data_IF_164735987175
#
_entry.id   IF_164735987175
#
_cell.length_a   1.000
_cell.length_b   1.000
_cell.length_c   1.000
_cell.angle_alpha   90.00
_cell.angle_beta   90.00
_cell.angle_gamma   90.00
#
_symmetry.space_group_name_H-M   'P 1'
#
loop_
_entity.id
_entity.type
_entity.pdbx_description
1 polymer ?
#
# COMPACT_ATOMS: atom_id res chain seq x y z
N UNK A 1 -9.62 7.56 -16.61
CA UNK A 1 -9.66 8.02 -15.14
C UNK A 1 -7.92 8.90 -14.82
N UNK A 2 -8.38 9.73 -14.59
CA UNK A 2 -7.13 10.49 -13.83
C UNK A 2 -7.08 10.97 -12.48
N UNK A 3 -5.69 10.27 -11.60
CA UNK A 3 -5.86 10.11 -10.17
C UNK A 3 -5.16 11.23 -10.26
N UNK A 4 -4.80 12.28 -9.36
CA UNK A 4 -3.56 12.95 -9.07
C UNK A 4 -3.27 12.34 -7.65
N UNK A 5 -1.72 12.65 -8.14
CA UNK A 5 -0.44 11.81 -6.24
C UNK A 5 0.10 13.25 -6.62
N UNK A 6 0.15 12.93 -4.82
CA UNK A 6 1.28 13.97 -4.33
C UNK A 6 2.26 12.55 -3.25
N UNK A 7 3.38 12.48 -4.24
CA UNK A 7 4.36 11.87 -3.31
C UNK A 7 5.29 12.21 -2.34
N UNK A 8 5.55 11.84 -0.98
CA UNK A 8 6.25 12.61 -0.39
C UNK A 8 7.12 11.53 0.20
N UNK A 9 7.40 10.22 -0.61
CA UNK A 9 8.50 9.56 0.24
C UNK A 9 9.55 9.33 -0.76
N UNK A 10 10.36 8.41 -0.11
CA UNK A 10 11.81 8.26 -1.16
C UNK A 10 11.27 7.61 -2.18
N UNK A 11 10.29 6.73 -2.66
CA UNK A 11 9.90 5.24 -3.59
C UNK A 11 9.25 6.22 -5.15
N UNK A 12 9.35 5.40 -5.88
CA UNK A 12 8.53 6.09 -7.02
C UNK A 12 7.04 5.39 -6.95
N UNK A 13 6.28 6.14 -7.77
CA UNK A 13 4.70 6.49 -7.58
C UNK A 13 4.47 4.76 -7.47
N UNK A 14 3.36 3.92 -7.32
CA UNK A 14 2.90 3.06 -7.87
C UNK A 14 2.42 2.45 -9.30
N UNK A 15 2.33 1.28 -9.61
CA UNK A 15 2.21 0.86 -11.23
C UNK A 15 1.68 -0.43 -11.01
N UNK A 16 0.95 -0.50 -12.05
CA UNK A 16 0.89 -2.01 -12.59
C UNK A 16 2.05 -2.97 -13.07
N UNK A 17 2.47 -3.80 -12.00
CA UNK A 17 3.82 -4.57 -12.37
C UNK A 17 3.81 -5.37 -13.68
N UNK A 18 2.44 -6.18 -14.35
CA UNK A 18 1.76 -6.33 -15.84
C UNK A 18 0.70 -5.70 -15.99
N UNK A 19 0.51 -5.96 -17.33
CA UNK A 19 -0.61 -5.22 -18.07
C UNK A 19 -1.77 -5.73 -17.25
N UNK A 20 -1.99 -7.32 -17.26
CA UNK A 20 -3.42 -7.98 -16.37
C UNK A 20 -3.40 -7.92 -14.47
N UNK A 21 -2.58 -6.87 -14.07
CA UNK A 21 -2.05 -6.65 -12.59
C UNK A 21 -3.63 -6.00 -12.16
N UNK A 22 -4.03 -6.93 -11.17
CA UNK A 22 -5.58 -6.31 -10.40
C UNK A 22 -5.28 -5.16 -9.42
N UNK A 23 -4.32 -4.65 -9.00
CA UNK A 23 -3.39 -3.71 -7.90
C UNK A 23 -2.51 -3.57 -8.13
N UNK A 24 -1.87 -2.15 -7.55
CA UNK A 24 -0.19 -1.62 -7.59
C UNK A 24 -0.06 -1.86 -6.48
N UNK A 25 1.63 -2.52 -5.82
CA UNK A 25 2.21 -2.74 -5.22
C UNK A 25 2.27 -1.50 -4.55
N UNK A 26 1.54 -0.99 -2.87
CA UNK A 26 2.13 0.09 -1.90
C UNK A 26 3.59 -0.01 -1.55
N UNK A 27 4.75 1.24 -1.11
CA UNK A 27 6.08 0.81 -0.17
C UNK A 27 5.45 1.29 1.00
N UNK A 28 6.56 0.74 1.84
CA UNK A 28 6.28 1.46 3.17
C UNK A 28 7.49 2.85 3.17
N UNK A 29 7.16 3.82 3.30
CA UNK A 29 8.09 4.96 3.62
C UNK A 29 8.40 5.43 5.04
N UNK A 30 9.23 4.31 5.73
CA UNK A 30 10.09 4.53 6.86
C UNK A 30 11.11 4.74 6.68
N UNK A 31 11.38 5.55 8.24
CA UNK A 31 13.03 5.74 8.41
C UNK A 31 13.71 4.40 8.89
N UNK A 32 13.45 3.52 9.31
CA UNK A 32 13.41 2.77 10.24
C UNK A 32 12.66 1.33 10.19
N UNK A 33 13.07 -0.05 10.49
CA UNK A 33 12.26 -0.84 10.46
C UNK A 33 11.34 -1.09 11.43
N UNK A 34 10.02 -1.54 11.46
CA UNK A 34 9.11 -2.14 12.45
C UNK A 34 9.54 -3.59 12.68
N UNK A 35 9.51 -3.95 13.68
CA UNK A 35 8.93 -5.05 14.22
C UNK A 35 7.47 -5.51 14.59
N UNK A 36 6.82 -6.12 14.46
CA UNK A 36 5.59 -6.92 14.74
C UNK A 36 5.87 -7.96 15.41
N UNK A 37 5.42 -8.04 16.58
CA UNK A 37 5.27 -9.60 17.69
C UNK A 37 3.96 -9.21 17.21
N UNK A 38 3.69 -10.82 17.63
CA UNK A 38 2.42 -11.68 17.34
C UNK A 38 1.09 -11.01 18.31
N UNK A 39 0.29 -10.82 17.12
CA UNK A 39 -0.69 -10.03 17.71
C UNK A 39 -0.91 -8.43 17.63
N UNK A 40 -0.11 -7.76 17.21
CA UNK A 40 0.51 -6.54 16.95
C UNK A 40 0.48 -5.87 16.17
N UNK A 41 0.01 -4.54 16.21
CA UNK A 41 -0.92 -3.96 14.76
C UNK A 41 0.40 -2.59 14.86
N UNK A 42 0.35 -2.45 13.57
CA UNK A 42 1.08 -0.79 13.40
C UNK A 42 0.11 -0.23 12.48
N UNK A 43 0.69 1.29 11.85
CA UNK A 43 -0.10 1.92 10.84
C UNK A 43 1.59 2.18 9.73
N UNK A 44 1.56 1.74 8.84
CA UNK A 44 2.55 1.65 7.93
C UNK A 44 2.28 2.87 6.84
N UNK A 45 2.97 4.18 6.91
CA UNK A 45 2.92 5.24 6.02
C UNK A 45 3.52 5.12 4.63
N UNK A 46 2.73 5.26 3.73
CA UNK A 46 3.07 5.48 2.32
C UNK A 46 3.97 6.48 1.44
N UNK A 47 3.19 7.65 2.33
CA UNK A 47 3.86 8.81 2.13
C UNK A 47 3.58 9.24 0.83
N UNK A 48 1.77 8.58 -0.01
CA UNK A 48 1.54 8.47 -0.96
C UNK A 48 0.16 9.74 -0.39
N UNK A 49 -0.35 10.61 -1.09
CA UNK A 49 -1.35 11.54 -1.15
C UNK A 49 -2.26 11.52 -2.66
N UNK A 50 -3.91 10.90 -2.54
CA UNK A 50 -4.04 10.79 -3.57
C UNK A 50 -5.84 11.69 -3.83
N UNK A 51 -5.87 11.89 -4.72
CA UNK A 51 -7.09 12.97 -5.05
C UNK A 51 -8.04 11.98 -6.25
N UNK A 52 -8.81 11.00 -5.62
CA UNK A 52 -10.26 10.33 -6.44
C UNK A 52 -11.15 11.16 -7.15
N UNK A 53 -11.07 10.98 -8.33
CA UNK A 53 -12.57 11.39 -8.76
C UNK A 53 -14.05 10.86 -8.21
N UNK A 54 -15.20 11.80 -8.22
CA UNK A 54 -16.36 11.56 -8.04
C UNK A 54 -16.73 10.35 -8.53
N UNK A 55 -17.59 9.28 -7.69
CA UNK A 55 -17.55 7.79 -7.72
C UNK A 55 -16.87 6.52 -8.19
N UNK A 56 -15.48 7.02 -7.46
CA UNK A 56 -14.51 6.33 -7.40
C UNK A 56 -14.15 5.81 -6.03
N UNK A 57 -13.43 4.73 -5.40
CA UNK A 57 -12.73 4.63 -4.68
C UNK A 57 -11.48 3.90 -4.53
N UNK A 58 -10.46 3.87 -3.44
CA UNK A 58 -9.33 3.15 -3.77
C UNK A 58 -9.32 2.20 -2.83
N UNK A 59 -9.29 0.52 -3.03
CA UNK A 59 -9.20 -0.23 -1.54
C UNK A 59 -7.51 -0.87 -1.64
N UNK A 60 -7.46 -0.48 -0.34
CA UNK A 60 -6.24 -1.67 0.12
C UNK A 60 -6.42 -2.51 1.09
N UNK A 61 -5.77 -3.75 -0.39
CA UNK A 61 -5.96 -5.29 -0.09
C UNK A 61 -4.42 -5.74 0.19
N UNK A 62 -4.44 -6.66 1.26
CA UNK A 62 -3.48 -7.66 1.49
C UNK A 62 -2.95 -8.23 0.16
N UNK A 63 -1.29 -7.97 0.49
CA UNK A 63 -0.36 -8.94 -0.53
C UNK A 63 -0.76 -10.24 0.08
N UNK A 64 -1.05 -11.21 -0.93
CA UNK A 64 -1.12 -12.83 -0.67
C UNK A 64 -0.06 -13.21 0.18
N UNK A 65 1.07 -12.97 -0.49
CA UNK A 65 2.37 -13.71 -0.28
C UNK A 65 2.49 -12.92 1.59
N UNK A 66 2.58 -12.22 1.46
CA UNK A 66 2.38 -11.24 3.08
C UNK A 66 1.84 -12.14 3.78
N UNK A 67 0.53 -12.71 3.33
CA UNK A 67 -0.41 -12.87 3.97
C UNK A 67 -0.58 -14.78 4.86
N UNK A 68 0.24 -14.98 3.50
CA UNK A 68 0.01 -16.75 3.78
C UNK A 68 1.76 -17.13 4.15
N UNK A 69 2.37 -16.21 4.04
CA UNK A 69 3.88 -16.47 4.75
C UNK A 69 4.29 -16.17 5.84
N UNK A 70 3.71 -14.80 5.96
CA UNK A 70 4.05 -14.13 7.43
C UNK A 70 2.53 -13.80 8.47
N UNK A 71 1.40 -14.25 8.30
CA UNK A 71 0.32 -14.00 9.16
C UNK A 71 -0.38 -12.40 8.72
N UNK A 72 0.39 -12.01 8.12
CA UNK A 72 0.43 -10.42 8.02
C UNK A 72 -0.88 -9.99 6.71
N UNK A 73 -1.76 -9.22 7.63
CA UNK A 73 -2.87 -8.59 6.82
C UNK A 73 -3.36 -7.37 7.07
N UNK A 74 -4.13 -6.71 6.06
CA UNK A 74 -4.65 -5.57 6.18
C UNK A 74 -5.70 -5.81 6.96
N UNK A 75 -6.12 -5.35 8.11
CA UNK A 75 -7.35 -5.17 9.26
C UNK A 75 -8.78 -4.90 9.01
N UNK A 76 -8.36 -3.88 7.81
CA UNK A 76 -9.74 -2.86 7.84
C UNK A 76 -9.75 -2.59 6.36
#
# INVERSE_FOLDING_TARGET
MIVRIVNKSKHQIPEYATESSAGMDLRANLQESIVLKPLERAMVETGLFIELPIGYEAQVRPRSGLAAKNGITVLN
#
